data_IF_075611873114
#
_entry.id   IF_075611873114
#
_cell.length_a   1.000
_cell.length_b   1.000
_cell.length_c   1.000
_cell.angle_alpha   90.00
_cell.angle_beta   90.00
_cell.angle_gamma   90.00
#
_symmetry.space_group_name_H-M   'P 1'
#
loop_
_entity.id
_entity.type
_entity.pdbx_description
1 polymer ?
#
# COMPACT_ATOMS: atom_id res chain seq x y z
N UNK A 1 -24.70 -47.74 -18.62
CA UNK A 1 -24.53 -47.45 -17.70
C UNK A 1 -24.21 -46.18 -17.32
N UNK A 2 -25.33 -45.37 -16.48
CA UNK A 2 -25.13 -43.82 -16.37
C UNK A 2 -24.25 -43.50 -15.03
N UNK A 3 -23.53 -42.78 -15.26
CA UNK A 3 -22.63 -42.41 -13.65
C UNK A 3 -23.15 -41.15 -13.98
N UNK A 4 -23.98 -40.73 -12.61
CA UNK A 4 -24.58 -39.49 -12.00
C UNK A 4 -23.27 -38.67 -11.63
N UNK A 5 -23.14 -37.78 -12.04
CA UNK A 5 -22.54 -36.64 -11.89
C UNK A 5 -23.13 -35.64 -11.01
N UNK A 6 -23.25 -36.40 -9.77
CA UNK A 6 -23.42 -35.34 -8.40
C UNK A 6 -22.02 -34.39 -8.60
N UNK A 7 -22.13 -32.88 -9.17
CA UNK A 7 -21.25 -31.77 -9.05
C UNK A 7 -20.99 -31.07 -7.81
N UNK A 8 -20.40 -31.74 -6.44
CA UNK A 8 -20.36 -30.80 -5.58
C UNK A 8 -19.19 -29.58 -5.30
N UNK A 9 -20.16 -28.47 -5.95
CA UNK A 9 -19.62 -27.28 -5.65
C UNK A 9 -19.05 -26.35 -4.90
N UNK A 10 -17.39 -26.29 -4.94
CA UNK A 10 -16.47 -26.27 -4.03
C UNK A 10 -16.62 -25.08 -3.33
N UNK A 11 -17.34 -23.78 -3.79
CA UNK A 11 -17.33 -22.03 -3.47
C UNK A 11 -18.53 -21.96 -3.16
N UNK A 12 -19.08 -22.26 -2.21
CA UNK A 12 -19.83 -21.17 -1.26
C UNK A 12 -18.96 -19.99 -1.56
N UNK A 13 -19.86 -19.10 -2.03
CA UNK A 13 -19.65 -17.73 -2.02
C UNK A 13 -20.05 -16.95 -0.33
N UNK A 14 -18.67 -17.09 0.35
CA UNK A 14 -19.12 -16.80 1.99
C UNK A 14 -20.04 -14.88 1.37
N UNK A 15 -21.28 -14.35 2.09
CA UNK A 15 -21.97 -13.58 1.93
C UNK A 15 -21.12 -12.51 3.03
N UNK A 16 -21.27 -10.69 2.39
CA UNK A 16 -20.61 -9.84 2.92
C UNK A 16 -20.70 -9.79 4.06
N UNK A 17 -21.82 -10.32 4.83
CA UNK A 17 -22.62 -10.41 6.05
C UNK A 17 -21.49 -11.64 7.32
N UNK A 18 -21.31 -12.36 6.12
CA UNK A 18 -20.80 -13.72 6.99
C UNK A 18 -18.71 -13.36 6.96
N UNK A 19 -18.47 -12.57 6.48
CA UNK A 19 -16.85 -12.48 6.02
C UNK A 19 -16.62 -11.66 6.93
N UNK A 20 -16.00 -12.28 8.20
CA UNK A 20 -14.88 -11.78 9.73
C UNK A 20 -13.65 -11.27 8.87
N UNK A 21 -13.38 -10.06 8.32
CA UNK A 21 -11.88 -10.21 7.64
C UNK A 21 -10.86 -9.98 8.70
N UNK A 22 -9.58 -10.75 8.76
CA UNK A 22 -8.75 -10.80 8.98
C UNK A 22 -8.45 -9.57 9.97
N UNK A 23 -8.46 -8.57 9.09
CA UNK A 23 -7.57 -7.12 9.76
C UNK A 23 -9.40 -6.45 9.47
N UNK A 24 -9.77 -5.69 10.63
CA UNK A 24 -10.87 -4.62 10.65
C UNK A 24 -10.87 -3.62 9.89
N UNK A 25 -11.78 -2.30 9.63
CA UNK A 25 -11.67 -1.65 8.87
C UNK A 25 -11.34 -0.73 9.69
N UNK A 26 -10.29 0.31 9.44
CA UNK A 26 -9.45 1.12 10.46
C UNK A 26 -8.15 2.21 10.44
N UNK A 27 -8.37 3.22 11.34
CA UNK A 27 -6.54 3.31 11.13
C UNK A 27 -5.94 2.69 12.16
N UNK A 28 -4.59 2.09 11.61
CA UNK A 28 -3.77 1.82 12.59
C UNK A 28 -2.53 2.63 12.33
N UNK A 29 -1.72 2.45 13.98
CA UNK A 29 -0.80 3.38 13.72
C UNK A 29 0.34 2.03 13.57
N UNK A 30 1.16 2.81 12.56
CA UNK A 30 2.41 2.41 12.46
C UNK A 30 4.01 2.33 12.20
N UNK A 31 4.40 3.77 12.75
CA UNK A 31 4.99 4.09 13.54
C UNK A 31 4.92 5.61 14.28
N UNK A 32 6.03 6.40 14.78
CA UNK A 32 6.01 7.64 15.25
C UNK A 32 6.63 8.43 14.07
N UNK A 33 6.33 9.44 14.23
CA UNK A 33 6.31 10.68 13.04
C UNK A 33 8.19 10.55 12.84
N UNK A 34 8.88 10.19 14.47
CA UNK A 34 10.39 10.62 14.30
C UNK A 34 11.73 9.45 13.29
N UNK A 35 10.02 8.44 12.99
CA UNK A 35 10.73 6.70 12.40
C UNK A 35 10.92 6.96 10.79
N UNK A 36 10.00 8.16 10.11
CA UNK A 36 9.66 8.83 8.83
C UNK A 36 10.48 10.04 8.85
N UNK A 37 11.46 10.21 8.63
CA UNK A 37 12.09 12.12 8.40
C UNK A 37 12.13 12.00 7.33
N UNK A 38 12.26 11.33 6.32
CA UNK A 38 12.55 11.39 5.02
C UNK A 38 13.66 11.46 4.28
N UNK A 39 13.91 11.83 3.20
CA UNK A 39 13.24 11.36 2.17
C UNK A 39 13.43 10.13 1.66
N UNK A 40 13.92 9.38 2.28
CA UNK A 40 13.99 8.10 2.58
C UNK A 40 13.14 6.91 2.75
N UNK A 41 12.78 6.09 2.44
CA UNK A 41 11.62 5.02 2.54
C UNK A 41 11.91 4.10 3.77
N UNK A 42 10.72 4.06 4.21
CA UNK A 42 11.29 3.06 5.35
C UNK A 42 9.99 1.58 5.42
N UNK A 43 10.95 0.40 5.63
CA UNK A 43 9.97 -0.59 5.64
C UNK A 43 9.19 -0.72 6.80
N UNK A 44 7.78 -1.21 6.98
CA UNK A 44 6.80 -1.65 7.78
C UNK A 44 6.24 -2.73 7.35
N UNK A 45 5.49 -3.90 8.44
CA UNK A 45 4.71 -4.76 8.38
C UNK A 45 3.16 -4.35 8.35
N UNK A 46 2.28 -4.59 7.55
CA UNK A 46 0.60 -4.56 8.02
C UNK A 46 -0.05 -5.08 6.83
N UNK A 47 -1.05 -5.68 7.51
CA UNK A 47 -2.26 -6.45 7.15
C UNK A 47 -1.85 -7.71 6.31
N UNK A 48 -1.00 -8.23 6.87
CA UNK A 48 -0.29 -9.36 6.30
C UNK A 48 0.50 -8.88 4.86
N UNK A 49 1.33 -7.47 4.91
CA UNK A 49 1.67 -7.19 3.95
C UNK A 49 3.44 -6.39 4.39
N UNK A 50 3.98 -6.52 3.48
CA UNK A 50 5.67 -5.70 3.05
C UNK A 50 5.24 -4.06 2.41
N UNK A 51 4.97 -3.29 3.30
CA UNK A 51 4.66 -1.83 3.14
C UNK A 51 5.70 -1.21 3.63
N UNK A 52 6.21 -0.01 2.97
CA UNK A 52 7.30 1.22 2.94
C UNK A 52 6.21 3.07 3.47
N UNK A 53 6.68 3.78 4.09
CA UNK A 53 6.83 5.21 4.26
C UNK A 53 7.32 5.60 3.56
N UNK A 54 7.48 6.92 3.22
CA UNK A 54 8.28 8.20 2.78
C UNK A 54 7.66 9.49 3.46
N UNK A 55 8.26 10.23 3.34
CA UNK A 55 8.01 11.90 3.39
C UNK A 55 8.37 12.83 2.06
N UNK A 56 7.27 13.17 1.38
CA UNK A 56 7.57 13.87 0.50
C UNK A 56 8.20 15.74 0.93
N UNK A 57 8.83 16.10 -0.61
CA UNK A 57 9.17 17.32 -0.26
C UNK A 57 8.13 18.77 1.04
N UNK A 58 6.84 18.33 0.76
CA UNK A 58 5.79 19.19 1.59
C UNK A 58 5.55 18.75 2.85
N UNK A 59 6.74 17.67 3.32
CA UNK A 59 6.57 16.97 4.56
C UNK A 59 5.16 15.85 4.88
N UNK A 60 4.51 15.44 3.64
CA UNK A 60 3.75 14.65 3.74
C UNK A 60 3.45 13.40 3.79
N UNK A 61 3.23 12.55 4.79
CA UNK A 61 3.92 11.01 4.73
C UNK A 61 3.48 10.28 3.66
N UNK A 62 3.86 9.34 3.08
CA UNK A 62 2.84 8.71 1.83
C UNK A 62 3.28 7.34 2.02
N UNK A 63 2.72 6.54 1.85
CA UNK A 63 2.41 4.91 2.03
C UNK A 63 2.28 4.08 0.66
N UNK A 64 3.12 2.69 0.38
CA UNK A 64 2.68 1.79 -0.46
C UNK A 64 3.34 0.30 -0.33
N UNK A 65 3.05 0.01 -1.24
CA UNK A 65 3.42 -1.80 -0.90
C UNK A 65 5.12 -1.34 -1.33
N UNK A 66 5.77 -2.35 -0.71
CA UNK A 66 7.41 -1.96 -0.70
C UNK A 66 8.19 -2.67 -2.02
N UNK A 67 7.72 -3.28 -3.06
CA UNK A 67 7.55 -3.92 -3.82
C UNK A 67 7.08 -3.17 -5.55
N UNK A 68 8.73 -3.04 -5.98
CA UNK A 68 8.23 -2.12 -7.00
C UNK A 68 7.42 -3.05 -8.30
N UNK A 69 6.68 -2.93 -9.18
CA UNK A 69 5.67 -3.60 -9.95
C UNK A 69 6.87 -3.49 -11.61
N UNK A 70 7.44 -3.45 -11.55
CA UNK A 70 8.59 -3.30 -12.57
C UNK A 70 9.03 -5.13 -12.62
N UNK A 71 10.55 -5.30 -11.52
CA UNK A 71 11.36 -6.54 -11.52
C UNK A 71 11.21 -6.84 -10.39
N UNK A 72 10.26 -6.49 -9.24
CA UNK A 72 10.27 -6.96 -7.76
C UNK A 72 11.30 -6.31 -6.48
N UNK A 73 12.37 -4.91 -7.43
CA UNK A 73 12.50 -3.92 -6.85
C UNK A 73 12.03 -3.66 -5.16
N UNK A 74 13.37 -3.71 -4.22
CA UNK A 74 12.15 -3.33 -2.73
C UNK A 74 12.29 -1.70 -2.92
N UNK A 75 11.16 -0.59 -2.11
CA UNK A 75 11.49 0.30 -2.30
C UNK A 75 12.52 0.63 -0.63
N UNK A 76 12.14 -0.44 -0.06
CA UNK A 76 12.94 0.09 1.62
C UNK A 76 14.43 -0.08 1.42
N UNK A 77 14.84 -0.28 0.32
CA UNK A 77 16.28 -1.09 0.04
C UNK A 77 17.22 0.58 -0.49
N UNK A 78 16.85 1.35 -0.38
CA UNK A 78 17.12 2.87 -0.58
C UNK A 78 16.41 3.83 -2.14
N UNK A 79 15.04 3.59 -2.03
CA UNK A 79 14.28 4.35 -2.39
C UNK A 79 13.88 5.27 -1.74
N UNK A 80 13.26 6.47 -2.44
CA UNK A 80 12.77 7.29 -1.70
C UNK A 80 11.71 8.58 -2.09
N UNK A 81 11.41 9.67 -1.76
CA UNK A 81 10.36 10.09 -2.34
C UNK A 81 11.22 11.47 -2.88
N UNK A 82 10.81 11.88 -4.29
CA UNK A 82 11.65 12.91 -4.64
C UNK A 82 10.56 13.96 -5.29
N UNK A 83 10.28 15.05 -4.61
CA UNK A 83 8.93 16.33 -5.32
C UNK A 83 8.04 15.13 -4.41
N UNK A 84 6.85 14.92 -4.99
CA UNK A 84 5.98 13.79 -4.87
C UNK A 84 5.73 12.90 -5.11
N UNK A 85 7.02 12.36 -5.70
CA UNK A 85 7.07 10.88 -6.41
C UNK A 85 7.94 9.78 -5.85
N UNK A 86 7.62 8.99 -5.77
CA UNK A 86 8.32 7.43 -5.28
C UNK A 86 9.00 6.93 -6.28
N UNK A 87 10.51 6.94 -6.11
CA UNK A 87 11.36 6.81 -7.11
C UNK A 87 12.54 5.07 -6.66
N UNK A 88 11.76 4.56 -7.47
CA UNK A 88 12.72 2.78 -7.37
C UNK A 88 14.28 2.82 -7.25
N UNK A 89 15.10 2.69 -6.20
CA UNK A 89 16.24 2.68 -5.94
C UNK A 89 17.04 1.48 -7.20
N UNK A 90 16.69 0.70 -8.16
CA UNK A 90 16.68 -0.64 -9.02
C UNK A 90 16.61 0.38 -9.99
N UNK A 91 15.95 0.74 -10.46
CA UNK A 91 16.22 1.51 -12.46
C UNK A 91 15.39 2.81 -12.31
N UNK A 92 15.41 3.07 -11.10
CA UNK A 92 14.61 4.82 -11.01
C UNK A 92 13.53 5.06 -11.83
N UNK A 93 12.42 4.02 -11.68
CA UNK A 93 11.03 3.89 -12.37
C UNK A 93 10.40 4.86 -11.29
N UNK A 94 9.51 6.19 -11.64
CA UNK A 94 9.40 6.83 -10.88
C UNK A 94 7.93 6.57 -10.73
N UNK A 95 7.17 6.64 -9.51
CA UNK A 95 5.38 6.67 -9.67
C UNK A 95 4.94 8.24 -9.15
N UNK A 96 4.02 8.55 -9.54
CA UNK A 96 3.44 9.98 -9.02
C UNK A 96 2.22 9.53 -7.71
N UNK A 97 2.41 10.89 -7.04
CA UNK A 97 1.04 10.52 -5.68
C UNK A 97 -0.26 9.48 -5.89
N UNK A 98 -0.64 9.53 -6.84
CA UNK A 98 -1.96 8.47 -7.37
C UNK A 98 -1.32 7.02 -7.41
N UNK A 99 0.25 6.81 -7.71
CA UNK A 99 0.50 5.37 -7.57
C UNK A 99 0.75 5.31 -8.86
N UNK A 100 0.46 6.28 -10.02
CA UNK A 100 0.68 5.71 -11.42
C UNK A 100 2.23 6.10 -11.81
N UNK A 101 2.69 4.55 -12.53
CA UNK A 101 4.06 5.49 -12.93
C UNK A 101 4.36 6.29 -14.36
N UNK A 102 5.18 7.70 -13.84
CA UNK A 102 4.94 8.99 -14.53
C UNK A 102 6.16 8.96 -15.14
N UNK A 103 7.30 8.02 -15.11
CA UNK A 103 8.86 8.58 -15.60
C UNK A 103 8.82 6.86 -15.76
N UNK A 104 9.89 6.38 -16.78
CA UNK A 104 10.72 5.31 -17.30
C UNK A 104 11.79 5.88 -17.76
N UNK A 105 13.12 5.87 -17.11
CA UNK A 105 14.24 6.16 -17.29
C UNK A 105 15.23 5.69 -18.66
N UNK A 106 14.81 4.62 -18.57
CA UNK A 106 15.06 3.72 -19.92
C UNK A 106 14.08 4.30 -21.21
N UNK A 107 13.33 5.20 -20.78
CA UNK A 107 12.99 5.41 -22.20
C UNK A 107 11.64 5.14 -22.93
N UNK A 108 11.30 4.19 -22.44
CA UNK A 108 10.02 2.89 -22.72
C UNK A 108 8.81 3.76 -22.58
N UNK A 109 8.05 3.14 -23.49
CA UNK A 109 6.34 3.45 -23.36
C UNK A 109 6.01 3.28 -21.89
N UNK A 110 5.31 3.74 -21.02
CA UNK A 110 5.03 3.58 -19.70
C UNK A 110 4.04 2.34 -19.79
N UNK A 111 3.55 1.59 -19.61
CA UNK A 111 2.54 0.18 -19.49
C UNK A 111 1.00 1.04 -18.26
N UNK A 112 0.20 0.94 -19.47
CA UNK A 112 -1.27 0.93 -18.64
C UNK A 112 -1.33 0.71 -16.89
N UNK A 113 -0.56 -0.71 -16.75
CA UNK A 113 -0.84 -1.24 -15.76
C UNK A 113 0.47 -1.12 -14.41
N UNK A 114 1.59 -0.15 -15.25
CA UNK A 114 2.52 0.54 -14.05
C UNK A 114 2.32 1.31 -13.19
N UNK A 115 1.37 0.57 -11.64
CA UNK A 115 0.83 0.82 -10.93
C UNK A 115 1.36 0.16 -9.92
N UNK A 116 1.59 1.48 -8.51
CA UNK A 116 1.90 0.85 -7.33
C UNK A 116 0.26 1.23 -6.56
N UNK A 117 -0.07 0.18 -5.46
CA UNK A 117 -0.78 1.20 -4.60
C UNK A 117 -0.54 1.82 -3.46
N UNK A 118 -1.60 3.32 -3.33
CA UNK A 118 -1.28 4.45 -2.21
C UNK A 118 -2.51 3.69 -1.32
N UNK A 119 -1.82 3.94 0.00
CA UNK A 119 -2.60 3.92 1.42
C UNK A 119 -3.04 5.43 1.75
N UNK A 120 -3.69 5.61 2.59
CA UNK A 120 -4.23 6.88 2.48
C UNK A 120 -3.44 6.88 4.31
N UNK A 121 -2.58 8.13 4.33
CA UNK A 121 -1.97 8.10 5.52
C UNK A 121 -2.17 9.46 6.25
N UNK A 122 -2.15 9.43 7.79
CA UNK A 122 -2.46 10.69 8.37
C UNK A 122 -1.17 10.94 9.43
N UNK A 123 -0.79 11.94 9.65
CA UNK A 123 -0.44 12.23 11.10
C UNK A 123 -0.89 12.59 12.26
N UNK A 124 -1.09 12.49 13.40
CA UNK A 124 -1.69 12.59 14.51
C UNK A 124 -0.77 12.37 15.22
N UNK A 125 -0.91 13.04 16.78
CA UNK A 125 -0.65 13.22 17.99
C UNK A 125 1.50 12.21 17.81
N UNK A 126 2.00 13.04 17.01
CA UNK A 126 3.35 11.87 16.87
C UNK A 126 3.38 10.43 16.22
N UNK A 127 1.92 10.56 15.81
CA UNK A 127 1.92 8.67 15.24
C UNK A 127 1.52 9.16 14.14
N UNK A 128 1.88 7.86 13.11
CA UNK A 128 1.46 7.81 11.47
C UNK A 128 0.48 6.80 11.45
N UNK A 129 -0.21 6.86 11.07
CA UNK A 129 -1.84 6.60 10.71
C UNK A 129 -2.12 5.55 9.48
N UNK A 130 -1.62 4.32 9.48
CA UNK A 130 -2.31 3.66 7.98
C UNK A 130 -3.79 3.74 8.16
N UNK A 131 -4.86 3.53 6.86
CA UNK A 131 -6.31 3.29 6.52
C UNK A 131 -6.00 1.88 6.05
N UNK A 132 -6.63 0.79 7.11
CA UNK A 132 -7.18 -0.53 6.17
C UNK A 132 -8.75 0.09 5.83
N UNK A 133 -8.99 -0.87 4.53
CA UNK A 133 -10.15 -1.51 4.41
C UNK A 133 -10.64 -2.07 3.11
N UNK A 134 -11.42 -2.52 3.04
CA UNK A 134 -11.81 -3.29 1.31
C UNK A 134 -11.18 -2.71 0.54
N UNK A 135 -10.53 -3.09 -0.53
CA UNK A 135 -10.22 -2.31 -1.79
C UNK A 135 -11.32 -1.75 -2.35
N UNK A 136 -10.81 -0.40 -2.89
CA UNK A 136 -12.15 0.78 -3.33
C UNK A 136 -12.77 1.36 -2.65
N UNK A 137 -12.66 0.95 -1.41
CA UNK A 137 -13.28 2.32 -0.32
C UNK A 137 -12.49 3.62 -0.51
N UNK A 138 -13.31 4.38 -0.06
CA UNK A 138 -12.53 5.98 0.48
C UNK A 138 -11.78 5.74 1.92
N UNK A 139 -11.01 6.55 2.16
CA UNK A 139 -10.81 6.43 4.14
C UNK A 139 -11.53 6.98 4.59
N UNK A 140 -12.42 6.79 5.68
CA UNK A 140 -13.13 7.21 6.36
C UNK A 140 -12.60 7.76 7.57
N UNK A 141 -12.20 9.26 7.70
CA UNK A 141 -12.17 9.79 8.38
C UNK A 141 -12.41 9.77 10.01
N UNK A 142 -13.15 9.37 10.37
CA UNK A 142 -13.98 9.03 11.60
C UNK A 142 -13.90 7.69 12.03
N UNK A 143 -13.23 6.66 11.58
CA UNK A 143 -13.27 5.37 11.26
C UNK A 143 -12.07 5.14 12.98
N UNK A 144 -12.28 4.00 13.31
CA UNK A 144 -11.62 3.76 15.20
C UNK A 144 -10.41 3.96 14.53
N UNK A 145 -9.27 4.20 15.48
CA UNK A 145 -8.32 3.78 15.63
C UNK A 145 -7.46 2.66 15.78
N UNK A 146 -7.03 1.33 15.86
CA UNK A 146 -6.47 0.52 16.46
C UNK A 146 -4.63 0.34 16.61
N UNK A 147 -4.51 0.34 17.76
CA UNK A 147 -3.12 0.54 18.22
C UNK A 147 -2.66 -0.87 17.63
N UNK A 148 -1.25 -0.84 17.31
CA UNK A 148 -0.52 -1.90 16.71
C UNK A 148 0.32 -2.78 18.09
N UNK A 149 0.49 -1.53 19.14
CA UNK A 149 1.22 -2.09 19.91
C UNK A 149 0.71 -3.54 20.84
#
# INVERSE_FOLDING_TARGET
MPHSEDGVSYRARVSDADYVPPFPKGWYVVAATEEVPGPEMVAFNAFGRDLVLGRDADGAVRATQDLCPHVGGLFSQGGRITDDCIVCPFHGWTFGPDGRCVEIPAGDPIPERAKVRMWAVREREGHIEVFHCRRGQAPDPDAEVHDRR
#
